data_IF_707818469925
#
_entry.id   IF_707818469925
#
_cell.length_a   1.000
_cell.length_b   1.000
_cell.length_c   1.000
_cell.angle_alpha   90.00
_cell.angle_beta   90.00
_cell.angle_gamma   90.00
#
_symmetry.space_group_name_H-M   'P 1'
#
loop_
_entity.id
_entity.type
_entity.pdbx_description
1 polymer ?
#
# COMPACT_ATOMS: atom_id res chain seq x y z
N UNK A 1 -1.52 21.39 -26.02
CA UNK A 1 -1.02 20.54 -25.52
C UNK A 1 -1.79 18.74 -24.80
N UNK A 2 -1.50 18.00 -25.45
CA UNK A 2 -2.33 16.54 -25.64
C UNK A 2 -2.18 15.97 -24.21
N UNK A 3 -3.27 15.63 -23.79
CA UNK A 3 -3.99 14.74 -22.08
C UNK A 3 -3.16 13.50 -22.46
N UNK A 4 -2.50 12.94 -21.48
CA UNK A 4 -2.04 11.76 -21.57
C UNK A 4 -2.65 10.48 -20.90
N UNK A 5 -2.98 9.56 -21.79
CA UNK A 5 -3.73 8.46 -21.11
C UNK A 5 -2.91 7.78 -20.32
N UNK A 6 -3.10 7.69 -18.85
CA UNK A 6 -2.15 7.23 -18.36
C UNK A 6 -2.63 6.11 -17.66
N UNK A 7 -2.17 4.59 -17.94
CA UNK A 7 -3.02 3.58 -17.55
C UNK A 7 -3.07 3.06 -16.02
N UNK A 8 -3.98 2.40 -15.53
CA UNK A 8 -4.33 1.88 -14.42
C UNK A 8 -2.72 1.89 -12.95
N UNK A 9 -2.08 1.38 -13.87
CA UNK A 9 -0.86 0.85 -12.53
C UNK A 9 -0.39 2.09 -12.41
N UNK A 10 0.49 3.24 -13.25
CA UNK A 10 0.97 4.28 -12.81
C UNK A 10 0.17 5.48 -12.02
N UNK A 11 -1.11 5.52 -12.14
CA UNK A 11 -2.33 6.04 -11.49
C UNK A 11 -2.62 5.53 -9.71
N UNK A 12 -2.36 4.24 -10.16
CA UNK A 12 -2.59 3.04 -8.62
C UNK A 12 -0.77 3.81 -7.85
N UNK A 13 -0.05 3.55 -8.74
CA UNK A 13 1.80 3.77 -8.08
C UNK A 13 1.51 5.17 -7.22
N UNK A 14 1.36 6.09 -8.13
CA UNK A 14 0.69 7.75 -7.54
C UNK A 14 -0.05 7.62 -6.27
N UNK A 15 -1.05 6.92 -6.13
CA UNK A 15 -2.35 7.04 -4.90
C UNK A 15 -1.06 6.11 -4.11
N UNK A 16 -0.20 4.86 -3.79
CA UNK A 16 0.23 4.28 -3.08
C UNK A 16 1.16 5.67 -2.53
N UNK A 17 2.21 6.55 -3.23
CA UNK A 17 3.09 6.69 -2.73
C UNK A 17 2.51 8.09 -1.87
N UNK A 18 1.11 8.38 -2.26
CA UNK A 18 0.73 9.01 -0.96
C UNK A 18 0.28 8.75 0.12
N UNK A 19 0.81 7.30 0.51
CA UNK A 19 0.47 7.26 1.82
C UNK A 19 -0.41 7.24 2.55
N UNK A 20 -0.51 7.50 3.85
CA UNK A 20 -1.84 7.41 4.54
C UNK A 20 -2.53 8.54 4.46
N UNK A 21 -1.91 9.92 3.96
CA UNK A 21 -2.63 11.17 4.06
C UNK A 21 -3.35 11.00 2.33
N UNK A 22 -2.88 10.40 1.47
CA UNK A 22 -3.97 9.84 0.25
C UNK A 22 -3.72 11.36 -0.42
N UNK A 23 -4.61 11.04 -1.65
CA UNK A 23 -4.03 12.18 -2.03
C UNK A 23 -6.01 12.66 -3.13
N UNK A 24 -6.11 13.92 -2.92
CA UNK A 24 -7.36 14.55 -3.50
C UNK A 24 -7.28 14.51 -5.01
N UNK A 25 -8.62 13.62 -5.47
CA UNK A 25 -8.64 13.45 -6.76
C UNK A 25 -8.47 14.28 -8.19
N UNK A 26 -9.10 15.07 -7.56
CA UNK A 26 -8.99 16.85 -8.16
C UNK A 26 -7.19 17.04 -8.59
N UNK A 27 -6.25 17.17 -7.55
CA UNK A 27 -4.72 17.25 -7.50
C UNK A 27 -4.49 16.35 -8.14
N UNK A 28 -4.67 14.93 -8.40
CA UNK A 28 -4.23 13.86 -8.38
C UNK A 28 -4.07 14.36 -10.52
N UNK A 29 -5.35 14.78 -11.25
CA UNK A 29 -5.42 15.32 -12.48
C UNK A 29 -4.82 16.42 -12.96
N UNK A 30 -4.57 17.56 -12.04
CA UNK A 30 -3.62 18.17 -12.02
C UNK A 30 -2.22 17.60 -12.58
N UNK A 31 -1.80 17.01 -11.21
CA UNK A 31 -0.43 16.08 -11.30
C UNK A 31 -0.06 15.65 -12.80
N UNK A 32 -1.14 14.57 -12.97
CA UNK A 32 -0.67 13.99 -14.31
C UNK A 32 -0.98 14.41 -15.69
N UNK A 33 -1.94 15.56 -15.42
CA UNK A 33 -2.22 16.39 -16.34
C UNK A 33 -3.10 15.81 -17.98
N UNK A 34 -4.16 14.83 -16.99
CA UNK A 34 -4.70 13.99 -17.92
C UNK A 34 -6.44 14.45 -17.57
N UNK A 35 -6.73 14.18 -18.70
CA UNK A 35 -8.74 13.99 -18.85
C UNK A 35 -9.60 14.06 -17.40
N UNK A 36 -10.18 14.47 -16.77
CA UNK A 36 -10.90 14.40 -15.30
C UNK A 36 -11.71 13.08 -15.94
N UNK A 37 -12.20 13.09 -16.78
CA UNK A 37 -13.90 12.26 -17.57
C UNK A 37 -13.22 10.88 -17.63
N UNK A 38 -11.96 10.51 -18.21
CA UNK A 38 -11.21 9.21 -18.26
C UNK A 38 -10.67 8.82 -17.04
N UNK A 39 -9.70 9.75 -16.24
CA UNK A 39 -9.52 9.84 -15.00
C UNK A 39 -10.63 8.94 -13.98
N UNK A 40 -11.84 9.76 -13.99
CA UNK A 40 -12.63 9.25 -13.45
C UNK A 40 -13.46 8.17 -13.41
N UNK A 41 -13.55 7.51 -14.57
CA UNK A 41 -13.44 5.98 -14.92
C UNK A 41 -12.21 4.78 -14.52
N UNK A 42 -11.10 5.69 -14.53
CA UNK A 42 -10.31 4.97 -14.09
C UNK A 42 -9.99 4.30 -12.14
N UNK A 43 -10.65 6.07 -11.57
CA UNK A 43 -10.95 5.80 -10.92
C UNK A 43 -12.20 4.50 -9.83
N UNK A 44 -13.46 4.31 -11.05
CA UNK A 44 -14.51 3.51 -10.74
C UNK A 44 -13.87 2.25 -10.90
N UNK A 45 -13.00 1.69 -11.85
CA UNK A 45 -12.38 0.78 -12.00
C UNK A 45 -11.49 -0.04 -11.15
N UNK A 46 -10.22 1.03 -10.13
CA UNK A 46 -9.64 0.46 -9.38
C UNK A 46 -10.05 0.44 -7.91
N UNK A 47 -11.23 1.64 -7.72
CA UNK A 47 -12.46 1.21 -7.17
C UNK A 47 -13.06 -0.33 -6.44
N UNK A 48 -13.73 -0.94 -8.00
CA UNK A 48 -14.42 -1.52 -7.98
C UNK A 48 -13.50 -2.89 -8.00
N UNK A 49 -12.36 -2.84 -8.21
CA UNK A 49 -10.92 -4.16 -7.82
C UNK A 49 -10.92 -3.70 -6.26
N UNK A 50 -11.28 -2.94 -5.57
CA UNK A 50 -10.67 -3.41 -4.38
C UNK A 50 -9.43 -2.42 -4.51
N UNK A 51 -8.61 -2.02 -5.00
CA UNK A 51 -7.37 -1.29 -4.68
C UNK A 51 -6.97 0.26 -4.25
N UNK A 52 -7.87 0.63 -4.06
CA UNK A 52 -8.43 2.16 -3.23
C UNK A 52 -9.68 2.44 -2.87
N UNK A 53 -9.94 3.17 -2.09
CA UNK A 53 -10.91 3.84 -1.26
C UNK A 53 -10.83 5.39 -1.27
N UNK A 54 -12.03 5.77 -1.75
CA UNK A 54 -12.19 7.04 -2.06
C UNK A 54 -13.44 7.44 -0.46
N UNK A 55 -13.47 8.48 -0.27
CA UNK A 55 -14.03 9.16 0.93
C UNK A 55 -14.06 10.64 0.18
N UNK A 56 -15.72 11.53 0.51
CA UNK A 56 -16.03 12.80 -0.15
C UNK A 56 -15.73 13.37 0.79
N UNK A 57 -14.69 14.60 0.39
CA UNK A 57 -13.94 15.84 1.04
C UNK A 57 -14.54 16.78 0.29
N UNK A 58 -14.82 17.97 1.51
CA UNK A 58 -14.62 19.41 1.13
C UNK A 58 -13.22 20.23 0.83
N UNK A 59 -13.13 20.62 -0.31
CA UNK A 59 -11.87 21.28 -0.36
C UNK A 59 -11.82 22.37 -1.36
N UNK A 60 -11.83 23.34 -0.81
CA UNK A 60 -12.13 24.90 -1.33
C UNK A 60 -12.83 25.23 -1.98
N UNK A 61 -13.95 25.07 -0.89
CA UNK A 61 -15.79 25.14 -1.03
C UNK A 61 -15.88 24.32 -2.62
N UNK A 62 -15.45 22.84 -2.81
CA UNK A 62 -16.09 22.24 -3.66
C UNK A 62 -15.98 20.89 -3.33
N UNK A 63 -17.11 19.83 -3.38
CA UNK A 63 -16.76 18.17 -3.34
C UNK A 63 -15.77 17.83 -4.37
N UNK A 64 -15.17 17.11 -3.38
CA UNK A 64 -13.89 16.11 -3.74
C UNK A 64 -14.00 15.04 -3.25
N UNK A 65 -12.98 13.94 -3.92
CA UNK A 65 -12.50 12.66 -3.09
C UNK A 65 -10.91 13.02 -2.35
N UNK A 66 -10.95 12.79 -1.97
CA UNK A 66 -9.51 11.85 -0.79
C UNK A 66 -9.33 10.17 -1.34
N UNK A 67 -8.38 9.94 -1.67
CA UNK A 67 -8.61 9.21 -2.35
C UNK A 67 -6.94 8.43 -1.62
N UNK A 68 -7.00 7.15 -1.14
CA UNK A 68 -6.13 6.64 -0.37
C UNK A 68 -5.64 4.92 -0.81
N UNK A 69 -5.05 4.32 -1.58
CA UNK A 69 -4.75 2.72 -1.57
C UNK A 69 -5.13 1.97 -0.22
N UNK A 70 -6.13 0.77 -0.69
CA UNK A 70 -6.64 -0.27 0.25
C UNK A 70 -5.67 -0.51 1.05
N UNK A 71 -4.66 -1.35 0.17
CA UNK A 71 -3.79 -1.97 0.86
C UNK A 71 -1.93 -1.34 0.55
N UNK A 72 -1.97 -1.70 1.49
CA UNK A 72 0.17 -0.90 1.44
C UNK A 72 0.65 -2.45 0.99
N UNK A 73 1.30 -2.24 -0.27
CA UNK A 73 2.11 -2.93 -0.60
C UNK A 73 3.21 -3.37 0.45
N UNK A 74 3.66 -4.58 0.69
CA UNK A 74 4.81 -4.66 1.30
C UNK A 74 6.10 -4.74 0.02
N UNK A 75 7.21 -3.17 0.43
CA UNK A 75 8.22 -3.20 0.10
C UNK A 75 9.57 -4.09 0.64
N UNK A 76 10.97 -3.68 -0.47
CA UNK A 76 11.90 -4.88 0.83
C UNK A 76 12.16 -4.06 2.37
N UNK A 77 12.07 -2.92 2.37
CA UNK A 77 12.05 -2.34 3.70
C UNK A 77 11.35 -2.35 4.44
N UNK A 78 10.25 -2.44 3.96
CA UNK A 78 9.17 -3.40 4.78
C UNK A 78 9.16 -4.41 5.61
N UNK A 79 10.11 -5.04 5.02
CA UNK A 79 10.46 -6.67 5.43
C UNK A 79 11.67 -6.69 6.13
N UNK A 80 12.55 -6.22 5.82
CA UNK A 80 13.85 -5.86 6.34
C UNK A 80 14.43 -6.85 7.70
N UNK A 81 13.14 -6.04 8.30
CA UNK A 81 13.28 -6.54 10.15
C UNK A 81 12.68 -7.87 10.06
N UNK A 82 12.13 -8.26 9.12
CA UNK A 82 11.53 -9.46 9.53
C UNK A 82 12.37 -10.58 9.32
N UNK A 83 12.99 -11.46 10.69
CA UNK A 83 13.84 -12.65 10.23
C UNK A 83 13.57 -13.31 9.25
N UNK A 84 12.50 -14.11 8.91
CA UNK A 84 12.45 -15.10 8.12
C UNK A 84 12.29 -14.62 6.77
N UNK A 85 12.30 -13.46 6.31
CA UNK A 85 12.48 -12.98 4.86
C UNK A 85 13.77 -13.09 4.32
N UNK A 86 15.03 -13.33 5.15
CA UNK A 86 16.22 -13.42 4.78
C UNK A 86 16.66 -14.73 5.78
N UNK A 87 16.20 -15.66 5.99
CA UNK A 87 16.19 -16.74 6.69
C UNK A 87 17.33 -17.45 6.23
N UNK A 88 18.87 -17.77 6.91
CA UNK A 88 19.40 -18.78 6.43
C UNK A 88 19.31 -20.33 6.23
N UNK A 89 18.37 -20.48 7.40
CA UNK A 89 17.63 -22.02 7.60
C UNK A 89 16.64 -22.40 7.23
N UNK A 90 15.98 -21.49 6.60
CA UNK A 90 14.92 -21.55 5.55
C UNK A 90 14.16 -22.90 5.17
N UNK A 91 15.14 -23.58 4.26
CA UNK A 91 15.00 -24.76 3.39
C UNK A 91 14.79 -25.83 4.76
N UNK A 92 15.06 -25.56 6.06
CA UNK A 92 15.01 -26.20 7.28
C UNK A 92 13.70 -26.47 8.32
N UNK A 93 13.31 -25.10 8.37
CA UNK A 93 12.41 -24.66 8.77
C UNK A 93 10.62 -25.48 8.18
N UNK A 94 10.30 -25.92 8.89
CA UNK A 94 8.76 -26.84 8.36
C UNK A 94 8.28 -27.27 9.49
N UNK A 95 7.04 -27.89 9.25
CA UNK A 95 5.86 -27.47 10.55
C UNK A 95 6.71 -29.09 11.27
N UNK A 96 7.58 -30.44 10.68
CA UNK A 96 8.04 -31.12 10.84
C UNK A 96 9.32 -31.21 11.35
N UNK A 97 10.22 -29.95 10.66
CA UNK A 97 11.53 -29.96 10.81
C UNK A 97 11.98 -29.95 12.03
N UNK A 98 13.47 -29.89 12.05
CA UNK A 98 14.81 -29.82 13.20
C UNK A 98 14.01 -28.21 13.62
N UNK A 99 14.23 -27.58 12.57
CA UNK A 99 13.44 -25.87 13.33
C UNK A 99 12.29 -25.67 13.23
N UNK A 100 11.22 -24.94 13.58
CA UNK A 100 9.55 -25.30 13.44
C UNK A 100 9.83 -23.54 13.82
N UNK A 101 8.90 -23.10 13.21
CA UNK A 101 8.74 -22.21 13.69
C UNK A 101 7.96 -21.41 15.03
N UNK A 102 7.82 -22.00 15.77
CA UNK A 102 6.89 -22.59 17.08
C UNK A 102 8.28 -22.85 18.35
N UNK A 103 9.28 -23.05 17.88
CA UNK A 103 10.52 -22.99 18.59
C UNK A 103 11.78 -22.94 18.32
N UNK A 104 11.44 -21.66 16.73
CA UNK A 104 12.46 -20.52 16.55
C UNK A 104 12.35 -19.41 17.23
N UNK A 105 14.03 -19.35 17.69
CA UNK A 105 14.05 -18.44 19.38
C UNK A 105 14.10 -16.70 18.24
N UNK A 106 14.85 -16.97 16.94
CA UNK A 106 14.20 -15.79 16.44
C UNK A 106 13.60 -14.81 16.00
N UNK A 107 12.52 -15.52 15.61
CA UNK A 107 11.16 -15.54 15.21
C UNK A 107 10.29 -15.11 16.63
N UNK A 108 10.99 -15.23 17.83
CA UNK A 108 10.27 -15.04 18.92
C UNK A 108 10.41 -14.40 19.78
N UNK A 109 12.11 -13.56 19.59
CA UNK A 109 12.52 -12.37 19.87
C UNK A 109 11.82 -11.75 19.06
N UNK A 110 12.03 -11.04 18.02
CA UNK A 110 11.49 -10.72 16.90
C UNK A 110 9.35 -10.08 17.17
N UNK A 111 8.77 -11.37 17.31
CA UNK A 111 7.56 -10.90 17.92
C UNK A 111 7.20 -10.22 19.10
N UNK A 112 8.03 -10.63 19.77
CA UNK A 112 8.76 -10.08 21.61
C UNK A 112 8.88 -8.62 21.20
N UNK A 113 9.48 -8.24 20.53
CA UNK A 113 9.92 -6.60 20.07
C UNK A 113 8.68 -6.00 19.24
N UNK A 114 8.18 -6.59 18.66
CA UNK A 114 6.76 -6.08 17.99
C UNK A 114 5.60 -5.95 18.88
N UNK A 115 5.67 -6.74 19.61
CA UNK A 115 4.24 -7.09 21.15
C UNK A 115 4.79 -5.52 22.01
N UNK A 116 6.04 -5.05 22.39
CA UNK A 116 6.20 -3.83 22.94
C UNK A 116 6.30 -3.22 22.44
N UNK A 117 6.31 -2.56 21.29
CA UNK A 117 6.31 -1.46 20.14
C UNK A 117 5.11 -1.46 20.41
N UNK A 118 3.68 -2.03 20.70
CA UNK A 118 2.41 -1.99 20.01
C UNK A 118 1.43 -1.32 21.46
N UNK A 119 2.24 -1.19 22.58
CA UNK A 119 2.11 -0.38 24.35
C UNK A 119 2.76 1.06 23.60
N UNK A 120 3.10 1.63 23.00
CA UNK A 120 3.60 2.95 23.08
C UNK A 120 3.08 3.61 22.49
#
# INVERSE_FOLDING_TARGET
MAKKNLGDRKILDIIRNAGDQGILQSELWKMVNADSREGSRTMLRLEKRGLILRRRELYEGRWTYRVKAKHKFTTVDSIINVPCAFCGVESRCSEAGVITPNKCRELTSWLREMADQTVN
#
